data_IF_768795073541
#
_entry.id   IF_768795073541
#
_cell.length_a   1.000
_cell.length_b   1.000
_cell.length_c   1.000
_cell.angle_alpha   90.00
_cell.angle_beta   90.00
_cell.angle_gamma   90.00
#
_symmetry.space_group_name_H-M   'P 1'
#
loop_
_entity.id
_entity.type
_entity.pdbx_description
1 polymer ?
#
# COMPACT_ATOMS: atom_id res chain seq x y z
N UNK A 1 18.64 23.64 -14.14
CA UNK A 1 17.92 22.26 -14.15
C UNK A 1 18.16 21.31 -12.87
N UNK A 2 16.92 21.59 -11.84
CA UNK A 2 17.70 21.30 -10.27
C UNK A 2 16.69 20.34 -9.82
N UNK A 3 15.21 21.24 -9.98
CA UNK A 3 13.88 21.19 -9.56
C UNK A 3 13.49 19.85 -9.55
N UNK A 4 13.08 19.53 -10.87
CA UNK A 4 12.40 17.66 -11.44
C UNK A 4 13.38 16.68 -10.95
N UNK A 5 14.86 16.46 -10.79
CA UNK A 5 15.13 15.27 -10.06
C UNK A 5 15.23 15.39 -8.41
N UNK A 6 14.76 16.60 -7.62
CA UNK A 6 13.96 16.62 -6.17
C UNK A 6 13.30 16.35 -6.19
N UNK A 7 11.85 16.46 -7.13
CA UNK A 7 10.64 16.37 -7.23
C UNK A 7 10.09 14.91 -7.63
N UNK A 8 11.34 14.67 -8.32
CA UNK A 8 10.77 12.52 -8.26
C UNK A 8 11.79 12.22 -7.47
N UNK A 9 12.74 11.90 -7.17
CA UNK A 9 13.43 11.75 -5.51
C UNK A 9 12.32 11.74 -4.52
N UNK A 10 11.85 12.66 -4.33
CA UNK A 10 10.55 12.89 -2.98
C UNK A 10 9.36 12.45 -3.36
N UNK A 11 9.00 11.99 -4.44
CA UNK A 11 7.92 10.96 -4.73
C UNK A 11 8.20 9.92 -5.07
N UNK A 12 9.53 9.33 -5.24
CA UNK A 12 9.86 7.87 -5.18
C UNK A 12 9.84 7.54 -3.65
N UNK A 13 10.56 8.44 -2.62
CA UNK A 13 10.48 8.41 -1.31
C UNK A 13 9.28 8.22 -0.80
N UNK A 14 8.03 9.01 -1.20
CA UNK A 14 6.45 8.24 -0.75
C UNK A 14 6.20 7.55 -1.19
N UNK A 15 6.14 6.81 -2.11
CA UNK A 15 5.75 5.88 -2.78
C UNK A 15 6.17 4.54 -2.42
N UNK A 16 7.35 4.49 -1.78
CA UNK A 16 8.89 3.62 -0.92
C UNK A 16 7.42 3.54 0.12
N UNK A 17 7.42 4.69 0.98
CA UNK A 17 7.35 4.55 2.79
C UNK A 17 5.61 4.24 2.43
N UNK A 18 4.89 4.72 1.68
CA UNK A 18 3.48 4.15 1.30
C UNK A 18 3.38 2.36 1.25
N UNK A 19 4.37 1.94 0.50
CA UNK A 19 4.34 0.78 -0.02
C UNK A 19 4.66 -0.15 1.59
N UNK A 20 5.67 0.19 2.35
CA UNK A 20 5.60 -0.04 3.75
C UNK A 20 4.75 -0.27 4.51
N UNK A 21 4.40 1.10 4.60
CA UNK A 21 3.13 0.90 5.60
C UNK A 21 2.13 0.32 5.20
N UNK A 22 1.54 0.02 4.28
CA UNK A 22 0.50 -1.24 3.62
C UNK A 22 1.27 -2.28 3.90
N UNK A 23 2.39 -2.38 3.62
CA UNK A 23 2.42 -4.26 4.10
C UNK A 23 2.44 -4.71 5.81
N UNK A 24 3.12 -3.45 6.78
CA UNK A 24 2.60 -3.74 7.87
C UNK A 24 1.16 -3.78 8.27
N UNK A 25 0.19 -2.82 7.24
CA UNK A 25 -1.72 -2.82 7.94
C UNK A 25 -2.34 -4.55 7.16
N UNK A 26 -1.83 -4.57 5.66
CA UNK A 26 -1.77 -6.05 5.17
C UNK A 26 -1.61 -6.99 6.82
N UNK A 27 -0.53 -7.27 7.20
CA UNK A 27 0.07 -8.09 8.20
C UNK A 27 -1.01 -7.64 9.38
N UNK A 28 -1.12 -6.70 10.18
CA UNK A 28 -2.27 -6.41 11.08
C UNK A 28 -3.89 -6.86 10.65
N UNK A 29 -4.03 -6.44 8.97
CA UNK A 29 -5.64 -7.27 8.70
C UNK A 29 -5.82 -8.64 8.40
N UNK A 30 -4.88 -9.33 8.14
CA UNK A 30 -4.64 -10.79 8.49
C UNK A 30 -4.98 -11.19 9.65
N UNK A 31 -4.01 -10.63 10.50
CA UNK A 31 -4.07 -11.33 11.90
C UNK A 31 -5.52 -10.49 12.59
N UNK A 32 -6.21 -9.93 11.99
CA UNK A 32 -7.39 -9.38 12.54
C UNK A 32 -8.68 -9.86 12.17
N UNK A 33 -8.54 -10.78 10.61
CA UNK A 33 -9.07 -11.74 10.35
C UNK A 33 -8.78 -12.98 11.17
N UNK A 34 -7.98 -13.66 11.51
CA UNK A 34 -7.91 -14.85 12.46
C UNK A 34 -8.46 -14.76 13.73
N UNK A 35 -8.05 -13.78 14.11
CA UNK A 35 -8.67 -13.20 15.46
C UNK A 35 -10.35 -12.50 15.80
N UNK A 36 -10.96 -12.39 14.66
CA UNK A 36 -12.46 -12.20 13.96
C UNK A 36 -13.38 -12.88 13.85
N UNK A 37 -14.48 -13.40 14.22
CA UNK A 37 -15.27 -14.32 13.86
C UNK A 37 -16.87 -13.72 13.90
N UNK A 38 -17.63 -14.78 13.69
CA UNK A 38 -18.97 -14.13 13.47
C UNK A 38 -19.30 -13.02 12.49
N UNK A 39 -20.42 -12.13 12.61
CA UNK A 39 -20.94 -11.25 11.94
C UNK A 39 -19.79 -10.22 10.99
N UNK A 40 -19.07 -9.75 12.46
CA UNK A 40 -17.96 -8.63 11.55
C UNK A 40 -16.81 -9.18 10.80
N UNK A 41 -16.80 -10.79 10.56
CA UNK A 41 -15.85 -11.37 9.73
C UNK A 41 -15.73 -11.16 8.64
N UNK A 42 -16.86 -10.78 8.00
CA UNK A 42 -17.41 -10.63 6.57
C UNK A 42 -16.73 -8.86 6.35
N UNK A 43 -16.71 -7.25 6.98
CA UNK A 43 -16.52 -6.69 7.10
C UNK A 43 -14.86 -6.65 7.02
N UNK A 44 -13.70 -7.33 7.83
CA UNK A 44 -12.77 -7.97 7.88
C UNK A 44 -11.82 -7.88 6.55
N UNK A 45 -12.96 -9.38 5.97
CA UNK A 45 -12.29 -9.68 4.60
C UNK A 45 -12.55 -8.90 3.84
N UNK A 46 -13.40 -7.45 4.07
CA UNK A 46 -13.87 -6.58 3.01
C UNK A 46 -12.50 -5.48 2.76
N UNK A 47 -11.81 -5.72 3.90
CA UNK A 47 -11.09 -4.26 4.53
C UNK A 47 -9.74 -4.98 4.06
N UNK A 48 -9.24 -6.51 4.23
CA UNK A 48 -8.52 -6.54 3.71
C UNK A 48 -7.93 -6.97 2.09
N UNK A 49 -9.47 -6.87 1.16
CA UNK A 49 -9.46 -6.82 0.17
C UNK A 49 -8.82 -5.79 -0.41
N UNK A 50 -9.45 -4.32 0.17
CA UNK A 50 -8.82 -3.23 -0.02
C UNK A 50 -7.74 -3.07 0.20
N UNK A 51 -6.71 -3.34 0.69
CA UNK A 51 -5.58 -3.51 1.52
C UNK A 51 -5.29 -3.82 0.47
N UNK A 52 -5.37 -5.40 -0.14
CA UNK A 52 -4.85 -5.81 -1.12
C UNK A 52 -5.16 -4.83 -2.61
N UNK A 53 -6.23 -4.04 -2.66
CA UNK A 53 -5.89 -3.17 -3.81
C UNK A 53 -5.40 -2.11 -3.93
N UNK A 54 -5.12 -1.65 -2.78
CA UNK A 54 -4.20 -0.55 -2.27
C UNK A 54 -2.58 -0.91 -2.74
N UNK A 55 -2.57 -1.87 -2.48
CA UNK A 55 -0.97 -2.20 -2.67
C UNK A 55 -0.68 -2.27 -3.95
N UNK A 56 -1.89 -2.84 -4.84
CA UNK A 56 -1.49 -3.36 -6.27
C UNK A 56 -1.57 -1.85 -6.65
N UNK A 57 -2.02 -0.82 -6.56
CA UNK A 57 -1.96 0.18 -6.61
C UNK A 57 -0.61 0.88 -6.74
N UNK A 58 -0.36 0.82 -5.29
CA UNK A 58 1.01 1.39 -5.34
C UNK A 58 2.19 0.86 -6.28
N UNK A 59 2.02 -0.81 -6.13
CA UNK A 59 2.99 -1.00 -7.31
C UNK A 59 3.02 -0.83 -8.59
N UNK A 60 1.42 -0.37 -9.75
CA UNK A 60 1.44 0.31 -10.58
C UNK A 60 1.88 1.57 -10.58
N UNK A 61 2.00 2.65 -9.18
CA UNK A 61 2.43 3.68 -9.64
C UNK A 61 4.09 3.67 -9.89
N UNK A 62 5.12 2.28 -8.96
CA UNK A 62 6.19 2.33 -8.74
C UNK A 62 6.52 2.14 -10.35
N UNK A 63 6.12 1.55 -10.77
CA UNK A 63 5.85 0.64 -12.40
C UNK A 63 5.76 1.50 -13.67
N UNK A 64 5.16 2.41 -13.23
CA UNK A 64 4.81 3.91 -14.28
C UNK A 64 5.72 4.83 -14.16
N UNK A 65 6.39 4.59 -13.56
CA UNK A 65 7.69 5.89 -12.97
C UNK A 65 8.52 5.42 -14.06
N UNK A 66 9.08 6.49 -15.02
CA UNK A 66 10.16 6.24 -16.04
C UNK A 66 11.61 6.24 -15.04
N UNK A 67 12.55 4.91 -15.27
CA UNK A 67 13.61 5.34 -15.18
C UNK A 67 14.42 6.59 -16.12
N UNK A 68 14.86 6.89 -15.60
CA UNK A 68 15.55 8.80 -15.99
C UNK A 68 17.19 8.28 -15.93
#
# INVERSE_FOLDING_TARGET
MQIDDSQEQERRETVEEISELLAVVQEMGRRLANETHGNSYALVLELNELLHQARAKIEQIQASSPIS
#
